data_IF_955558888653
#
_entry.id   IF_955558888653
#
_cell.length_a   1.000
_cell.length_b   1.000
_cell.length_c   1.000
_cell.angle_alpha   90.00
_cell.angle_beta   90.00
_cell.angle_gamma   90.00
#
_symmetry.space_group_name_H-M   'P 1'
#
loop_
_entity.id
_entity.type
_entity.pdbx_description
1 polymer ?
#
# COMPACT_ATOMS: atom_id res chain seq x y z
N UNK A 1 10.54 -2.56 -10.25
CA UNK A 1 9.32 -1.99 -10.20
C UNK A 1 9.60 -0.14 -11.08
N UNK A 2 10.44 0.34 -10.95
CA UNK A 2 10.80 1.76 -11.98
C UNK A 2 10.45 1.46 -13.59
N UNK A 3 11.14 -0.09 -13.77
CA UNK A 3 11.39 -0.57 -15.06
C UNK A 3 9.73 -0.58 -15.75
N UNK A 4 8.91 -1.16 -14.91
CA UNK A 4 7.48 -1.82 -15.04
C UNK A 4 6.59 -0.58 -14.86
N UNK A 5 6.78 0.41 -14.06
CA UNK A 5 6.43 1.72 -14.45
C UNK A 5 6.49 2.54 -15.92
N UNK A 6 7.69 2.94 -16.08
CA UNK A 6 8.20 3.54 -17.48
C UNK A 6 7.16 2.79 -18.90
N UNK A 7 7.38 1.34 -19.13
CA UNK A 7 6.52 0.68 -19.53
C UNK A 7 5.26 0.48 -19.58
N UNK A 8 4.93 1.58 -18.55
CA UNK A 8 3.32 1.23 -18.23
C UNK A 8 2.32 -0.46 -18.17
N UNK A 9 3.52 -1.04 -17.35
CA UNK A 9 2.95 -2.59 -17.03
C UNK A 9 2.99 -2.75 -15.71
N UNK A 10 1.51 -2.59 -15.65
CA UNK A 10 1.03 -2.87 -14.49
C UNK A 10 0.73 -3.64 -13.42
N UNK A 11 0.43 -4.85 -13.95
CA UNK A 11 0.40 -6.06 -13.60
C UNK A 11 1.75 -6.54 -13.29
N UNK A 12 2.87 -6.43 -13.95
CA UNK A 12 4.24 -6.92 -13.08
C UNK A 12 5.00 -5.68 -12.14
N UNK A 13 4.46 -4.35 -12.37
CA UNK A 13 4.30 -3.28 -11.39
C UNK A 13 4.12 -3.87 -9.91
N UNK A 14 2.62 -4.35 -9.58
CA UNK A 14 2.02 -4.87 -8.80
C UNK A 14 2.86 -5.63 -8.00
N UNK A 15 3.49 -6.62 -8.60
CA UNK A 15 3.86 -8.11 -8.20
C UNK A 15 5.40 -7.26 -7.44
N UNK A 16 6.57 -6.68 -8.09
CA UNK A 16 7.59 -6.20 -7.64
C UNK A 16 7.38 -4.92 -6.29
N UNK A 17 5.98 -4.46 -6.45
CA UNK A 17 5.53 -3.06 -5.50
C UNK A 17 5.44 -4.25 -4.29
N UNK A 18 4.28 -5.14 -4.37
CA UNK A 18 4.02 -6.44 -2.82
C UNK A 18 5.22 -6.65 -2.65
N UNK A 19 6.54 -7.59 -3.74
CA UNK A 19 7.71 -8.30 -3.24
C UNK A 19 8.12 -7.05 -2.71
N UNK A 20 8.85 -6.03 -2.73
CA UNK A 20 9.43 -4.92 -1.70
C UNK A 20 8.71 -4.47 -0.13
N UNK A 21 7.53 -4.71 0.05
CA UNK A 21 6.86 -4.54 0.94
C UNK A 21 6.90 -6.13 1.75
N UNK A 22 6.70 -7.03 1.20
CA UNK A 22 7.29 -8.02 2.02
C UNK A 22 8.49 -8.04 2.15
N UNK A 23 9.36 -7.54 1.99
CA UNK A 23 11.06 -7.76 1.93
C UNK A 23 11.15 -7.02 3.51
N UNK A 24 10.20 -6.03 3.57
CA UNK A 24 10.81 -4.59 4.24
C UNK A 24 9.50 -5.38 5.63
N UNK A 25 9.03 -6.18 5.61
CA UNK A 25 8.17 -7.30 6.59
C UNK A 25 8.84 -7.88 7.32
N UNK A 26 9.47 -8.83 6.22
CA UNK A 26 10.33 -9.90 6.58
C UNK A 26 11.90 -9.40 7.69
N UNK A 27 12.28 -8.42 7.44
CA UNK A 27 13.43 -7.67 7.86
C UNK A 27 12.83 -6.62 9.04
N UNK A 28 11.81 -7.01 9.53
CA UNK A 28 11.47 -6.18 10.75
C UNK A 28 10.99 -7.43 11.89
N UNK A 29 11.53 -8.23 11.35
CA UNK A 29 11.35 -9.79 12.57
C UNK A 29 9.96 -9.99 13.10
N UNK A 30 9.19 -9.40 12.82
CA UNK A 30 7.96 -9.00 13.56
C UNK A 30 6.55 -9.66 12.72
N UNK A 31 6.52 -11.23 13.13
CA UNK A 31 5.25 -12.27 12.60
C UNK A 31 3.91 -11.60 12.74
N UNK A 32 3.56 -11.34 13.80
CA UNK A 32 2.11 -10.35 14.05
C UNK A 32 2.22 -9.14 12.63
N UNK A 33 3.35 -8.29 12.38
CA UNK A 33 3.00 -7.36 11.73
C UNK A 33 3.03 -7.87 10.17
N UNK A 34 3.68 -9.05 10.06
CA UNK A 34 3.65 -10.05 8.74
C UNK A 34 1.82 -10.54 8.54
N UNK A 35 1.50 -10.93 9.09
CA UNK A 35 0.08 -11.66 9.22
C UNK A 35 -1.11 -10.58 9.37
N UNK A 36 -1.07 -9.31 9.91
CA UNK A 36 -1.62 -7.66 9.76
C UNK A 36 -1.69 -7.54 8.06
N UNK A 37 -0.28 -7.59 7.63
CA UNK A 37 -0.28 -7.03 6.03
C UNK A 37 -0.73 -8.48 4.95
N UNK A 38 -0.45 -9.50 5.58
CA UNK A 38 -1.33 -10.44 4.47
C UNK A 38 -2.29 -10.49 4.39
N UNK A 39 -3.63 -10.27 5.66
CA UNK A 39 -4.60 -10.46 5.49
C UNK A 39 -5.33 -9.10 4.92
N UNK A 40 -4.46 -7.53 4.81
CA UNK A 40 -5.37 -6.57 4.13
C UNK A 40 -4.65 -6.53 2.91
N UNK A 41 -3.65 -7.39 2.71
CA UNK A 41 -3.21 -7.25 1.14
C UNK A 41 -4.03 -8.25 0.29
N UNK A 42 -5.08 -9.50 0.61
CA UNK A 42 -5.56 -10.67 0.24
C UNK A 42 -6.81 -9.74 0.28
N UNK A 43 -7.21 -8.72 1.25
CA UNK A 43 -8.58 -7.56 0.67
C UNK A 43 -8.45 -6.62 -0.85
N UNK A 44 -7.24 -5.90 -0.42
CA UNK A 44 -6.94 -4.50 -1.18
C UNK A 44 -6.51 -5.30 -2.93
N UNK A 45 -5.82 -6.79 -2.99
CA UNK A 45 -5.91 -7.58 -4.04
C UNK A 45 -7.26 -7.16 -4.68
N UNK A 46 -8.26 -8.21 -4.17
CA UNK A 46 -9.86 -8.22 -4.32
C UNK A 46 -10.21 -7.36 -5.12
N UNK A 47 -10.02 -5.87 -4.41
CA UNK A 47 -10.17 -4.50 -4.75
C UNK A 47 -9.45 -3.95 -5.88
N UNK A 48 -8.20 -4.25 -6.09
CA UNK A 48 -7.33 -3.89 -7.61
C UNK A 48 -7.34 -4.11 -8.68
N UNK A 49 -8.03 -5.52 -8.75
CA UNK A 49 -8.92 -5.80 -10.24
C UNK A 49 -10.03 -5.15 -10.69
N UNK A 50 -10.64 -4.18 -9.79
CA UNK A 50 -11.88 -3.28 -10.41
C UNK A 50 -10.79 -1.55 -10.94
N UNK A 51 -10.04 -1.16 -11.93
CA UNK A 51 -10.26 -0.68 -12.67
C UNK A 51 -10.05 1.05 -12.44
N UNK A 52 -9.26 0.78 -10.99
CA UNK A 52 -8.96 2.95 -10.68
C UNK A 52 -8.04 3.13 -10.42
N UNK A 53 -6.75 2.75 -10.73
CA UNK A 53 -5.28 2.96 -10.74
C UNK A 53 -5.59 4.27 -11.27
N UNK A 54 -5.09 5.17 -11.50
CA UNK A 54 -5.46 7.02 -11.99
C UNK A 54 -3.40 6.68 -12.04
N UNK A 55 -2.98 7.64 -12.90
CA UNK A 55 -1.77 8.07 -13.14
C UNK A 55 -1.41 8.89 -12.35
N UNK A 56 -1.95 9.60 -11.39
CA UNK A 56 -1.70 10.24 -10.26
C UNK A 56 -1.32 9.76 -9.42
N UNK A 57 -2.24 8.85 -8.99
CA UNK A 57 -1.71 7.59 -8.02
C UNK A 57 -0.78 6.85 -8.07
N UNK A 58 -0.17 6.66 -9.40
CA UNK A 58 0.78 5.85 -9.67
C UNK A 58 1.82 6.40 -9.81
N UNK A 59 2.05 7.83 -9.98
CA UNK A 59 3.29 8.34 -9.93
C UNK A 59 3.42 8.80 -8.72
N UNK A 60 2.64 8.75 -7.69
CA UNK A 60 2.90 8.92 -6.22
C UNK A 60 3.53 8.04 -5.39
N UNK A 61 2.53 6.94 -5.65
CA UNK A 61 3.51 5.52 -5.42
C UNK A 61 4.61 5.38 -5.38
N UNK A 62 5.30 5.37 -6.80
CA UNK A 62 6.20 5.78 -6.92
C UNK A 62 7.71 6.29 -6.36
N UNK A 63 6.90 7.36 -6.49
CA UNK A 63 7.77 8.51 -5.54
C UNK A 63 7.96 8.14 -3.98
N UNK A 64 6.82 8.15 -3.48
CA UNK A 64 6.80 7.35 -2.31
C UNK A 64 7.87 6.18 -2.02
N UNK A 65 7.73 5.38 -2.69
CA UNK A 65 9.00 3.93 -2.96
C UNK A 65 10.37 4.54 -3.02
N UNK A 66 10.50 5.56 -4.22
CA UNK A 66 11.58 5.91 -3.93
C UNK A 66 12.57 6.72 -3.04
N UNK A 67 11.07 7.12 -1.84
CA UNK A 67 11.45 7.81 -0.55
C UNK A 67 11.84 6.99 0.44
N UNK A 68 11.22 5.74 0.30
CA UNK A 68 11.69 4.19 1.11
C UNK A 68 13.02 3.78 1.10
N UNK A 69 13.43 4.00 -0.21
CA UNK A 69 14.37 3.31 -0.27
C UNK A 69 15.78 4.30 0.03
N UNK A 70 15.85 5.59 -0.17
CA UNK A 70 16.54 6.91 0.43
C UNK A 70 16.46 6.33 1.72
N UNK A 71 15.14 6.48 2.33
CA UNK A 71 14.89 6.25 4.04
C UNK A 71 15.82 4.89 5.04
N UNK A 72 15.69 4.01 3.95
CA UNK A 72 16.59 2.88 3.72
C UNK A 72 18.24 2.46 3.61
N UNK A 73 18.15 3.32 3.18
CA UNK A 73 19.64 3.96 2.78
C UNK A 73 20.60 4.71 3.86
N UNK A 74 19.90 5.62 4.79
CA UNK A 74 20.19 5.94 5.27
C UNK A 74 19.75 5.77 6.53
N UNK A 75 19.08 4.35 6.79
CA UNK A 75 19.20 3.72 7.96
C UNK A 75 18.00 4.60 9.03
N UNK A 76 16.93 5.08 8.53
CA UNK A 76 15.96 6.49 9.25
C UNK A 76 15.04 5.75 9.31
N UNK A 77 15.12 4.25 10.38
CA UNK A 77 13.45 4.02 10.83
C UNK A 77 12.40 4.69 10.89
N UNK A 78 12.47 6.21 11.70
CA UNK A 78 11.28 7.12 11.61
C UNK A 78 10.99 7.46 10.65
N UNK A 79 11.54 7.74 9.82
CA UNK A 79 11.10 8.34 8.53
C UNK A 79 10.18 7.52 7.60
N UNK A 80 11.24 6.16 7.46
CA UNK A 80 10.91 5.03 7.02
C UNK A 80 9.06 4.53 7.27
N UNK A 81 8.91 4.75 8.71
CA UNK A 81 7.61 4.23 9.19
C UNK A 81 6.92 5.36 9.09
N UNK A 82 7.18 6.48 8.65
CA UNK A 82 6.07 7.66 8.49
C UNK A 82 5.66 7.21 6.73
N UNK A 83 6.34 6.86 5.92
CA UNK A 83 6.39 7.14 4.39
C UNK A 83 5.87 5.41 4.68
N UNK A 84 6.35 4.61 4.96
CA UNK A 84 5.09 3.02 5.00
C UNK A 84 3.64 3.62 5.36
N UNK A 85 3.34 4.56 6.78
CA UNK A 85 2.29 4.89 6.79
C UNK A 85 1.24 5.43 6.11
N UNK A 86 1.92 6.74 5.58
CA UNK A 86 1.56 7.55 4.24
C UNK A 86 0.72 6.65 3.35
N UNK A 87 1.70 6.08 2.67
CA UNK A 87 1.50 5.09 1.51
C UNK A 87 0.53 4.34 1.83
N UNK A 88 0.40 3.34 2.90
CA UNK A 88 -0.67 2.71 3.15
C UNK A 88 -1.97 3.50 3.15
N UNK A 89 -1.91 4.47 3.82
CA UNK A 89 -3.43 5.46 4.04
C UNK A 89 -3.97 5.81 2.34
N UNK A 90 -2.49 6.36 1.42
CA UNK A 90 -2.87 6.47 0.00
C UNK A 90 -3.73 5.47 -0.88
N UNK A 91 -3.59 4.14 -0.43
CA UNK A 91 -3.29 2.81 -0.94
C UNK A 91 -4.92 2.39 -0.26
N UNK A 92 -5.04 2.96 0.79
CA UNK A 92 -6.88 2.53 0.95
C UNK A 92 -7.76 3.41 0.33
N UNK A 93 -7.48 4.54 0.47
CA UNK A 93 -8.37 6.07 0.22
C UNK A 93 -8.26 5.54 -1.43
N UNK A 94 -7.47 5.44 -2.42
CA UNK A 94 -7.90 4.35 -3.72
C UNK A 94 -9.04 3.34 -3.87
N UNK A 95 -8.92 2.17 -2.45
CA UNK A 95 -9.55 1.23 -2.53
C UNK A 95 -10.88 1.60 -2.08
N UNK A 96 -11.10 3.04 -1.07
CA UNK A 96 -12.21 3.35 -0.25
C UNK A 96 -12.89 4.16 -1.35
N UNK A 97 -12.67 5.15 -2.48
CA UNK A 97 -12.89 5.54 -3.54
C UNK A 97 -13.59 4.80 -4.28
N UNK A 98 -12.88 3.63 -4.24
CA UNK A 98 -13.10 2.58 -5.51
C UNK A 98 -14.71 2.06 -5.10
N UNK A 99 -15.14 2.57 -4.10
CA UNK A 99 -16.76 2.02 -3.45
C UNK A 99 -16.77 0.51 -2.63
N UNK A 100 -15.09 0.05 -2.18
CA UNK A 100 -14.64 -1.16 -2.18
C UNK A 100 -14.41 -0.99 -0.38
N UNK A 101 -14.45 -0.33 0.07
CA UNK A 101 -14.47 -0.18 1.79
C UNK A 101 -15.51 0.66 2.05
N UNK A 102 -16.39 0.28 2.45
CA UNK A 102 -18.09 0.67 3.32
C UNK A 102 -17.38 1.23 4.64
N UNK A 103 -17.02 2.94 5.00
CA UNK A 103 -17.23 3.34 5.87
C UNK A 103 -18.24 3.48 6.87
N UNK A 104 -18.97 2.39 7.03
CA UNK A 104 -20.29 1.73 7.60
C UNK A 104 -19.92 1.27 9.30
N UNK A 105 -19.03 2.14 9.95
CA UNK A 105 -19.18 1.97 10.98
C UNK A 105 -19.37 3.40 11.96
N UNK A 106 -20.40 4.01 11.69
CA UNK A 106 -20.60 5.48 11.81
C UNK A 106 -21.92 5.24 11.70
N UNK A 107 -23.22 4.57 13.07
CA UNK A 107 -24.55 4.94 13.17
C UNK A 107 -24.93 3.69 13.29
N UNK A 108 -24.63 2.62 14.30
CA UNK A 108 -25.91 2.15 15.06
C UNK A 108 -25.45 1.79 16.87
N UNK A 109 -25.28 3.05 17.32
CA UNK A 109 -26.04 3.15 18.85
C UNK A 109 -26.77 4.66 19.00
N UNK A 110 -27.69 4.07 18.61
CA UNK A 110 -28.61 5.36 18.35
C UNK A 110 -30.15 4.24 17.77
N UNK A 111 -31.07 4.70 19.01
CA UNK A 111 -32.43 3.40 19.18
C UNK A 111 -32.06 1.61 18.86
N UNK A 112 -33.05 1.04 19.69
CA UNK A 112 -33.62 1.17 21.01
C UNK A 112 -33.19 0.60 21.86
#
# INVERSE_FOLDING_TARGET
MLEHYRNRDLMPYFQVNRQIHESILAASNNDVLQEMYSNLSQRVKRVRYSKQMTERYWSQAVKDHENMMAALEKRDSQLLGQILRDHLCNKIEVATLAGVIDTEDDKSVANS
#
